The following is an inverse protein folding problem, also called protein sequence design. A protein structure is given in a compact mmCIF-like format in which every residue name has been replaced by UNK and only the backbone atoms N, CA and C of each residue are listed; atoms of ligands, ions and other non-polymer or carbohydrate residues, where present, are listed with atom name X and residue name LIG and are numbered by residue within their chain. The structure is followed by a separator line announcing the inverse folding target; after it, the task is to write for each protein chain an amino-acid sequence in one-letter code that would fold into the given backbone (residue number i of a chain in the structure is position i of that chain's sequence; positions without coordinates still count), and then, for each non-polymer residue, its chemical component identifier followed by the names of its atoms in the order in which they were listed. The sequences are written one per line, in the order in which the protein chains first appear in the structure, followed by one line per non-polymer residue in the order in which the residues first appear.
data_IF_062430776857
#
_entry.id   IF_062430776857
#
_cell.length_a   1.000
_cell.length_b   1.000
_cell.length_c   1.000
_cell.angle_alpha   90.00
_cell.angle_beta   90.00
_cell.angle_gamma   90.00
#
_symmetry.space_group_name_H-M   'P 1'
#
loop_
_entity.id
_entity.type
_entity.pdbx_description
1 polymer ?
#
# COMPACT_ATOMS: atom_id res chain seq x y z
N UNK A 1 13.35 -3.94 4.56
CA UNK A 1 12.42 -3.83 5.11
C UNK A 1 11.20 -5.21 5.37
N UNK A 2 11.23 -5.09 4.35
CA UNK A 2 10.32 -6.68 4.29
C UNK A 2 10.72 -7.89 4.88
N UNK A 3 10.21 -9.27 5.01
CA UNK A 3 10.75 -9.96 5.61
C UNK A 3 11.09 -11.46 4.44
N UNK A 4 11.59 -12.20 4.60
CA UNK A 4 11.89 -13.39 3.93
C UNK A 4 10.62 -13.89 3.13
N UNK A 5 9.73 -14.54 4.22
CA UNK A 5 8.57 -14.55 3.79
C UNK A 5 7.09 -13.70 3.50
N UNK A 6 6.85 -13.42 2.24
CA UNK A 6 5.80 -12.31 1.65
C UNK A 6 4.47 -12.77 2.25
N UNK A 7 4.32 -13.79 2.18
CA UNK A 7 2.85 -14.14 2.28
C UNK A 7 1.74 -13.55 3.29
N UNK A 8 2.13 -13.07 4.07
CA UNK A 8 1.39 -12.04 4.97
C UNK A 8 1.06 -11.10 4.93
N UNK A 9 2.20 -9.83 4.38
CA UNK A 9 2.09 -8.87 4.11
C UNK A 9 1.72 -9.04 2.51
N UNK A 10 1.56 -9.79 1.44
CA UNK A 10 0.57 -9.85 0.10
C UNK A 10 -0.53 -9.74 0.81
N UNK A 11 -1.15 -11.14 1.22
CA UNK A 11 -2.43 -11.22 1.89
C UNK A 11 -2.83 -9.87 2.79
N UNK A 12 -2.02 -9.28 3.45
CA UNK A 12 -2.35 -7.92 4.46
C UNK A 12 -3.16 -6.86 3.05
N UNK A 13 -1.90 -6.90 1.82
CA UNK A 13 -2.04 -5.68 1.17
C UNK A 13 -3.05 -6.00 0.55
N UNK A 14 -3.35 -7.39 -0.05
CA UNK A 14 -4.37 -7.51 -1.04
C UNK A 14 -5.43 -7.44 -0.36
N UNK A 15 -5.94 -7.47 0.87
CA UNK A 15 -7.49 -7.78 1.50
C UNK A 15 -7.50 -6.16 1.31
N UNK A 16 -6.19 -5.54 2.28
CA UNK A 16 -6.50 -3.55 2.51
C UNK A 16 -6.82 -3.09 1.27
N UNK A 17 -6.45 -3.37 0.39
CA UNK A 17 -6.78 -2.61 -1.11
C UNK A 17 -8.52 -2.68 -1.69
N UNK A 18 -8.66 -4.03 -1.60
CA UNK A 18 -9.96 -4.91 -1.87
C UNK A 18 -11.24 -4.20 -0.91
N UNK A 19 -10.51 -3.94 0.56
CA UNK A 19 -11.57 -3.41 0.97
C UNK A 19 -11.81 -1.77 0.83
N UNK A 20 -10.15 -1.23 0.91
CA UNK A 20 -10.48 0.24 0.64
C UNK A 20 -10.98 0.91 -0.77
N UNK A 21 -11.02 -0.19 -1.67
CA UNK A 21 -11.59 -0.01 -2.96
C UNK A 21 -13.30 -0.26 -3.20
N UNK A 22 -14.20 -0.92 -2.36
CA UNK A 22 -14.90 -0.54 -2.16
C UNK A 22 -15.62 -2.37 -2.23
N UNK A 23 -14.37 -3.41 -1.67
CA UNK A 23 -14.75 -4.52 -1.93
C UNK A 23 -15.44 -4.96 -0.24
N UNK A 24 -15.11 -6.54 -0.15
CA UNK A 24 -15.47 -7.05 1.44
C UNK A 24 -14.56 -6.70 2.93
N UNK A 25 -15.36 -6.49 3.83
CA UNK A 25 -14.80 -6.05 4.57
C UNK A 25 -13.59 -6.59 5.67
N UNK A 26 -13.09 -7.52 4.89
CA UNK A 26 -11.76 -8.84 5.10
C UNK A 26 -10.94 -8.54 5.92
N UNK A 27 -10.01 -7.38 5.68
CA UNK A 27 -9.09 -6.66 6.70
C UNK A 27 -9.69 -6.46 7.64
N UNK A 28 -10.30 -5.59 8.05
CA UNK A 28 -10.71 -4.94 9.10
C UNK A 28 -11.79 -6.22 10.45
N UNK A 29 -12.01 -7.10 9.63
CA UNK A 29 -12.90 -7.99 10.16
C UNK A 29 -11.03 -9.05 11.20
N UNK A 30 -10.56 -9.07 10.07
CA UNK A 30 -8.95 -10.12 10.58
C UNK A 30 -7.73 -9.29 11.04
N UNK A 31 -7.53 -7.70 11.00
CA UNK A 31 -7.16 -7.09 11.58
C UNK A 31 -7.12 -5.90 12.25
N UNK A 32 -8.93 -5.90 12.41
CA UNK A 32 -9.34 -4.33 13.16
C UNK A 32 -8.47 -3.03 11.92
N UNK A 33 -9.31 -2.01 12.80
CA UNK A 33 -8.76 -0.58 12.02
C UNK A 33 -7.33 -0.67 11.55
N UNK A 34 -7.67 0.15 10.42
CA UNK A 34 -6.26 -0.12 9.42
C UNK A 34 -4.86 0.65 10.20
N UNK A 35 -5.33 1.82 10.91
CA UNK A 35 -4.48 3.16 11.64
C UNK A 35 -2.89 2.55 10.90
N UNK A 36 -2.91 3.17 9.89
CA UNK A 36 -1.54 2.73 8.77
C UNK A 36 -0.68 3.74 8.94
N UNK A 37 -0.58 4.74 9.69
CA UNK A 37 0.84 5.47 10.18
C UNK A 37 1.03 4.65 11.11
N UNK A 38 0.28 4.35 12.47
CA UNK A 38 0.60 3.66 13.68
C UNK A 38 1.18 2.35 13.36
N UNK A 39 1.11 1.75 12.18
CA UNK A 39 1.29 0.07 11.83
C UNK A 39 2.83 0.84 10.78
N UNK A 40 3.08 1.71 10.34
CA UNK A 40 4.04 1.99 9.63
C UNK A 40 5.47 2.72 10.35
N UNK A 41 5.32 3.44 11.36
CA UNK A 41 6.06 3.68 12.31
C UNK A 41 7.26 3.22 13.06
N UNK A 42 6.91 1.67 12.79
CA UNK A 42 8.39 0.78 13.38
C UNK A 42 9.19 0.81 12.05
N UNK A 43 8.66 1.09 11.01
CA UNK A 43 9.80 0.92 9.73
C UNK A 43 10.37 2.44 9.69
N UNK A 44 11.96 2.99 9.24
CA UNK A 44 11.83 3.93 8.98
C UNK A 44 11.88 4.14 7.24
N UNK A 45 10.62 4.93 7.07
CA UNK A 45 10.21 5.38 5.93
C UNK A 45 10.75 6.55 5.68
N UNK A 46 11.87 6.91 4.64
CA UNK A 46 12.37 7.83 4.14
C UNK A 46 11.39 8.34 2.29
N UNK A 47 11.90 9.39 1.44
CA UNK A 47 12.06 9.45 0.29
C UNK A 47 12.37 8.17 -0.47
N UNK A 48 13.26 7.55 -0.34
CA UNK A 48 13.88 6.16 -1.04
C UNK A 48 12.56 5.35 -1.07
N UNK A 49 12.33 4.55 0.01
CA UNK A 49 11.36 3.73 0.27
C UNK A 49 9.69 3.67 0.06
N UNK A 50 9.60 5.32 0.39
CA UNK A 50 8.43 5.78 -0.54
C UNK A 50 8.25 5.84 -2.56
N UNK A 51 9.69 6.23 -2.68
CA UNK A 51 10.03 6.30 -4.44
C UNK A 51 9.63 4.76 -4.93
N UNK A 52 10.69 3.96 -4.11
CA UNK A 52 10.76 2.42 -4.73
C UNK A 52 9.13 1.73 -4.42
N UNK A 53 8.65 1.80 -3.55
CA UNK A 53 7.03 1.78 -3.38
C UNK A 53 6.32 2.01 -4.28
N UNK A 54 6.02 2.99 -4.66
CA UNK A 54 5.32 3.30 -5.58
C UNK A 54 5.91 3.47 -6.90
N UNK A 55 6.53 3.00 -7.39
CA UNK A 55 7.49 2.54 -8.44
C UNK A 55 7.18 0.69 -8.60
N UNK A 56 7.27 0.15 -7.77
CA UNK A 56 6.39 -1.16 -7.24
C UNK A 56 4.95 -1.16 -7.59
N UNK A 57 4.27 -0.07 -7.12
CA UNK A 57 2.82 -0.27 -7.17
C UNK A 57 2.39 -0.20 -8.26
N UNK A 58 3.13 0.94 -8.99
CA UNK A 58 2.91 1.50 -10.56
C UNK A 58 2.87 0.32 -11.46
N UNK A 59 3.92 -0.50 -11.76
CA UNK A 59 4.29 -0.95 -12.34
C UNK A 59 3.24 -2.41 -12.08
N UNK A 60 3.27 -3.10 -10.92
CA UNK A 60 1.99 -4.01 -10.44
C UNK A 60 0.69 -3.29 -11.39
N UNK A 61 0.34 -2.17 -11.47
CA UNK A 61 -1.14 -1.77 -11.81
C UNK A 61 -0.80 -1.58 -13.55
N UNK A 62 0.68 -1.46 -13.85
CA UNK A 62 0.89 -1.92 -15.41
C UNK A 62 0.66 -3.19 -15.98
N UNK A 63 1.03 -3.98 -15.14
CA UNK A 63 1.39 -5.99 -15.41
C UNK A 63 0.17 -6.55 -15.10
N UNK A 64 -1.00 -5.94 -14.19
CA UNK A 64 -2.35 -6.18 -13.79
C UNK A 64 -3.25 -5.77 -15.05
N UNK A 65 -2.75 -4.99 -16.23
CA UNK A 65 -3.70 -4.21 -17.31
C UNK A 65 -4.72 -3.59 -16.22
N UNK A 66 -5.19 -2.51 -15.48
CA UNK A 66 -5.66 -1.68 -15.13
C UNK A 66 -6.35 -1.02 -16.07
N UNK A 67 -7.57 -0.76 -16.52
CA UNK A 67 -7.85 0.30 -17.01
C UNK A 67 -7.79 1.56 -16.96
N UNK A 68 -8.02 2.69 -17.34
CA UNK A 68 -8.19 4.05 -17.21
C UNK A 68 -10.04 3.89 -16.96
N UNK A 69 -10.63 4.55 -16.27
CA UNK A 69 -9.80 5.97 -15.13
C UNK A 69 -9.33 5.28 -13.75
N UNK A 70 -9.57 3.74 -13.45
CA UNK A 70 -9.06 3.18 -11.89
C UNK A 70 -7.88 3.43 -12.04
N UNK A 71 -6.86 2.92 -12.88
CA UNK A 71 -5.71 3.22 -12.91
C UNK A 71 -4.86 4.36 -12.69
N UNK A 72 -5.21 5.35 -12.49
CA UNK A 72 -5.53 6.91 -12.45
C UNK A 72 -5.57 7.41 -10.87
N UNK A 73 -6.34 6.93 -10.79
CA UNK A 73 -6.94 6.44 -9.32
C UNK A 73 -6.20 5.79 -8.40
N UNK A 74 -5.65 4.95 -8.74
CA UNK A 74 -5.38 3.88 -7.90
C UNK A 74 -3.66 4.77 -7.73
N UNK A 75 -2.59 5.03 -8.91
CA UNK A 75 -1.80 5.79 -8.72
C UNK A 75 -1.45 6.60 -7.96
N UNK A 76 -2.81 7.88 -8.10
CA UNK A 76 -2.91 9.07 -6.86
C UNK A 76 -3.02 8.58 -5.77
N UNK A 77 -4.23 7.74 -4.77
CA UNK A 77 -3.97 7.10 -4.00
C UNK A 77 -2.81 6.29 -3.47
N UNK A 78 -1.96 5.76 -4.14
CA UNK A 78 -0.59 5.31 -3.98
C UNK A 78 0.10 6.22 -3.64
N UNK A 79 0.64 7.33 -4.64
CA UNK A 79 1.31 8.49 -4.58
C UNK A 79 1.32 9.37 -3.00
N UNK A 80 -0.20 9.53 -2.53
CA UNK A 80 -0.61 10.64 -1.49
C UNK A 80 -0.43 9.69 -0.46
N UNK A 81 -0.71 8.45 -0.62
CA UNK A 81 -0.59 7.46 0.67
C UNK A 81 1.12 7.20 1.35
N UNK A 82 1.65 6.85 0.47
CA UNK A 82 2.91 6.68 0.53
C UNK A 82 3.79 7.93 1.46
N UNK A 83 3.50 9.27 0.48
CA UNK A 83 4.24 10.50 1.25
C UNK A 83 3.29 10.55 2.79
N UNK A 84 2.19 10.00 2.72
CA UNK A 84 1.49 10.14 4.12
C UNK A 84 2.22 9.58 5.44
N UNK A 85 2.79 8.94 4.40
CA UNK A 85 3.43 7.22 5.96
C UNK A 85 4.98 7.33 5.77
N UNK A 86 5.72 8.34 4.95
CA UNK A 86 7.02 8.61 5.45
C UNK A 86 7.15 8.92 6.66
N UNK A 87 8.20 8.60 7.23
CA UNK A 87 8.24 9.29 8.78
C UNK A 87 9.72 9.19 9.22
N UNK A 88 10.19 9.28 8.27
CA UNK A 88 11.86 10.51 8.11
C UNK A 88 11.66 11.20 7.23
N UNK A 89 12.96 12.21 7.23
CA UNK A 89 12.52 13.61 6.48
C UNK A 89 13.73 12.91 5.36
N UNK A 90 14.74 12.45 5.58
CA UNK A 90 15.57 11.78 4.33
C UNK A 90 15.28 10.41 3.42
#
# INVERSE_FOLDING_TARGET
MFPKDLEEPIRNQAEFLIQYFGGPETYSIRKGHPRLRMRHHPYSIGVAERNAWVAAMTGALEDAKIPQPDRTVMNRYFANTATFLMNRDE
#
